data_IF_704632338951
#
_entry.id   IF_704632338951
#
_cell.length_a   1.000
_cell.length_b   1.000
_cell.length_c   1.000
_cell.angle_alpha   90.00
_cell.angle_beta   90.00
_cell.angle_gamma   90.00
#
_symmetry.space_group_name_H-M   'P 1'
#
loop_
_entity.id
_entity.type
_entity.pdbx_description
1 polymer ?
#
# COMPACT_ATOMS: atom_id res chain seq x y z
N UNK A 1 2.66 -28.90 11.26
CA UNK A 1 1.74 -29.56 12.13
C UNK A 1 0.65 -28.86 12.01
N UNK A 2 -0.64 -29.53 11.69
CA UNK A 2 -1.97 -29.36 12.05
C UNK A 2 -2.43 -29.28 13.15
N UNK A 3 -2.92 -27.91 13.35
CA UNK A 3 -4.23 -27.49 14.84
C UNK A 3 -5.69 -28.17 14.07
N UNK A 4 -6.58 -27.89 14.86
CA UNK A 4 -8.07 -27.89 14.83
C UNK A 4 -8.49 -26.88 15.23
N UNK A 5 -9.43 -25.89 14.42
CA UNK A 5 -10.07 -24.46 14.59
C UNK A 5 -11.17 -25.09 14.07
N UNK A 6 -12.42 -25.02 16.00
CA UNK A 6 -13.76 -24.65 15.87
C UNK A 6 -14.15 -23.77 16.02
N UNK A 7 -14.39 -22.96 15.13
CA UNK A 7 -15.28 -22.03 15.41
C UNK A 7 -17.03 -21.90 14.99
N UNK A 8 -17.51 -20.87 15.38
CA UNK A 8 -19.20 -20.91 15.75
C UNK A 8 -19.57 -19.66 14.50
N UNK A 9 -19.66 -19.69 13.51
CA UNK A 9 -20.43 -18.36 13.01
C UNK A 9 -21.75 -17.98 12.32
N UNK A 10 -22.14 -16.82 12.34
CA UNK A 10 -23.80 -16.83 12.26
C UNK A 10 -24.07 -17.73 10.90
N UNK A 11 -25.22 -17.91 10.98
CA UNK A 11 -25.82 -18.60 9.41
C UNK A 11 -25.54 -17.44 8.17
N UNK A 12 -25.89 -16.59 8.06
CA UNK A 12 -25.89 -15.52 7.25
C UNK A 12 -24.50 -15.98 6.87
N UNK A 13 -23.58 -15.20 7.52
CA UNK A 13 -21.84 -14.93 7.69
C UNK A 13 -21.54 -16.47 6.50
N UNK A 14 -21.68 -17.67 6.96
CA UNK A 14 -22.18 -18.87 6.43
C UNK A 14 -22.26 -19.08 5.07
N UNK A 15 -23.42 -18.65 4.95
CA UNK A 15 -23.62 -18.45 3.16
C UNK A 15 -23.61 -17.72 2.59
N UNK A 16 -22.89 -16.85 3.13
CA UNK A 16 -22.11 -15.72 2.28
C UNK A 16 -20.81 -15.96 1.64
N UNK A 17 -20.14 -16.64 2.86
CA UNK A 17 -18.77 -17.22 2.64
C UNK A 17 -19.11 -18.77 1.81
N UNK A 18 -19.73 -19.62 1.71
CA UNK A 18 -20.56 -20.70 0.56
C UNK A 18 -20.53 -20.27 -0.85
N UNK A 19 -21.17 -19.71 -0.77
CA UNK A 19 -21.27 -18.00 -1.68
C UNK A 19 -20.29 -17.64 -2.77
N UNK A 20 -19.14 -17.22 -2.19
CA UNK A 20 -17.88 -16.24 -2.52
C UNK A 20 -17.05 -17.88 -2.85
N UNK A 21 -17.16 -19.08 -2.10
CA UNK A 21 -16.36 -19.95 -2.50
C UNK A 21 -16.66 -20.80 -3.32
N UNK A 22 -18.06 -20.61 -3.86
CA UNK A 22 -18.45 -21.58 -5.13
C UNK A 22 -18.48 -20.34 -5.99
N UNK A 23 -18.37 -19.02 -5.92
CA UNK A 23 -17.78 -18.15 -7.56
C UNK A 23 -16.24 -18.36 -7.66
N UNK A 24 -15.80 -18.33 -6.40
CA UNK A 24 -13.88 -18.95 -6.48
C UNK A 24 -13.66 -20.17 -7.06
N UNK A 25 -14.74 -21.45 -7.20
CA UNK A 25 -14.53 -22.70 -7.84
C UNK A 25 -13.67 -23.16 -6.11
N UNK A 26 -13.49 -22.79 -5.20
CA UNK A 26 -12.50 -22.87 -3.79
C UNK A 26 -13.41 -23.98 -3.12
N UNK A 27 -12.85 -24.75 -1.91
CA UNK A 27 -13.74 -25.17 -0.81
C UNK A 27 -13.29 -24.35 0.24
N UNK A 28 -15.15 -24.56 1.16
CA UNK A 28 -15.16 -23.53 2.02
C UNK A 28 -13.85 -23.17 3.06
N UNK A 29 -13.34 -24.39 3.15
CA UNK A 29 -12.01 -24.19 3.62
C UNK A 29 -10.86 -23.90 3.27
N UNK A 30 -10.53 -23.61 2.18
CA UNK A 30 -9.65 -22.87 1.54
C UNK A 30 -9.59 -21.75 1.54
N UNK A 31 -10.95 -21.21 1.04
CA UNK A 31 -11.47 -19.65 1.64
C UNK A 31 -10.97 -19.29 2.89
N UNK A 32 -11.42 -19.94 3.67
CA UNK A 32 -11.68 -19.34 5.44
C UNK A 32 -9.64 -19.47 5.59
N UNK A 33 -9.26 -20.51 5.44
CA UNK A 33 -7.60 -20.45 5.16
C UNK A 33 -6.82 -18.94 4.76
N UNK A 34 -7.33 -19.20 2.98
CA UNK A 34 -6.75 -17.82 2.48
C UNK A 34 -7.22 -16.73 3.14
N UNK A 35 -8.41 -16.06 3.88
CA UNK A 35 -8.65 -15.04 4.37
C UNK A 35 -7.88 -14.90 5.51
N UNK A 36 -7.36 -16.36 6.67
CA UNK A 36 -6.98 -16.01 7.53
C UNK A 36 -5.42 -15.91 7.46
N UNK A 37 -4.87 -16.45 6.46
CA UNK A 37 -3.50 -15.77 5.53
C UNK A 37 -3.47 -14.17 5.85
N UNK A 38 -4.63 -14.03 5.02
CA UNK A 38 -4.26 -12.63 4.22
C UNK A 38 -4.53 -11.64 5.86
N UNK A 39 -5.45 -11.87 7.19
CA UNK A 39 -5.05 -11.39 8.34
C UNK A 39 -4.08 -11.39 9.12
N UNK A 40 -3.61 -12.23 8.81
CA UNK A 40 -1.88 -12.31 9.80
C UNK A 40 -0.73 -11.75 8.71
N UNK A 41 -1.04 -11.44 7.00
CA UNK A 41 -0.01 -10.79 6.10
C UNK A 41 -0.24 -9.79 6.30
N UNK A 42 -1.49 -8.60 6.71
CA UNK A 42 -1.68 -7.33 6.51
C UNK A 42 -0.25 -6.72 6.87
N UNK A 43 0.20 -5.83 6.26
CA UNK A 43 1.11 -4.98 6.77
C UNK A 43 0.64 -4.18 7.88
N UNK A 44 0.94 -4.66 9.04
CA UNK A 44 0.87 -3.42 10.32
C UNK A 44 0.65 -1.93 9.89
N UNK A 45 -0.72 -1.56 9.68
CA UNK A 45 -0.84 -0.20 9.10
C UNK A 45 0.26 1.02 9.75
N UNK A 46 1.05 0.76 10.49
CA UNK A 46 2.11 1.60 11.17
C UNK A 46 3.24 1.02 10.68
N UNK A 47 3.83 -0.11 9.39
CA UNK A 47 4.56 -0.10 9.29
C UNK A 47 4.44 0.81 7.62
N UNK A 48 4.51 2.02 7.65
CA UNK A 48 5.01 3.08 6.28
C UNK A 48 6.34 2.35 5.90
N UNK A 49 6.91 1.21 5.04
CA UNK A 49 7.72 1.81 4.48
C UNK A 49 8.51 3.02 4.06
N UNK A 50 8.20 3.93 3.94
CA UNK A 50 8.50 5.24 3.35
C UNK A 50 8.97 5.96 4.56
N UNK A 51 7.92 6.01 5.66
CA UNK A 51 8.39 6.36 7.02
C UNK A 51 10.18 6.91 7.35
N UNK A 52 10.45 5.93 6.75
CA UNK A 52 12.15 5.87 7.17
C UNK A 52 12.84 7.04 6.51
N UNK A 53 12.24 7.40 5.37
CA UNK A 53 12.94 7.60 4.32
C UNK A 53 12.59 9.64 4.37
N UNK A 54 11.61 9.89 5.29
CA UNK A 54 11.20 10.79 5.63
C UNK A 54 12.29 12.00 6.56
N UNK A 55 12.80 12.83 6.05
CA UNK A 55 14.15 13.82 6.17
C UNK A 55 15.40 13.32 5.60
N UNK A 56 15.36 12.28 4.94
CA UNK A 56 16.82 11.79 4.42
C UNK A 56 17.67 12.43 3.55
N UNK A 57 16.28 13.37 2.60
CA UNK A 57 16.43 14.58 1.21
C UNK A 57 16.87 15.71 2.23
N UNK A 58 18.61 16.39 2.03
CA UNK A 58 18.76 17.33 2.64
C UNK A 58 18.92 18.05 1.53
N UNK A 59 18.31 19.48 1.04
CA UNK A 59 18.66 20.00 0.06
C UNK A 59 19.11 21.70 0.50
N UNK A 60 20.66 22.43 -0.48
CA UNK A 60 21.02 23.12 0.56
C UNK A 60 19.95 24.47 0.25
N UNK A 61 19.08 24.30 -0.80
CA UNK A 61 17.80 24.84 -0.92
C UNK A 61 16.27 24.28 -0.27
N UNK A 62 16.06 25.24 0.69
CA UNK A 62 14.80 24.82 1.46
C UNK A 62 13.68 24.95 0.91
N UNK A 63 13.20 26.48 0.07
CA UNK A 63 12.41 26.88 -0.41
C UNK A 63 11.88 26.90 -1.94
N UNK A 64 12.63 25.36 -2.44
CA UNK A 64 12.36 24.54 -4.21
C UNK A 64 10.30 24.49 -4.11
N UNK A 65 9.63 24.59 -3.52
CA UNK A 65 8.21 24.05 -3.28
C UNK A 65 7.61 25.65 -3.18
N UNK A 66 7.84 26.81 -2.83
CA UNK A 66 7.29 28.08 -3.03
C UNK A 66 7.82 28.58 -3.97
N UNK A 67 9.10 28.67 -4.41
CA UNK A 67 9.91 29.27 -5.65
C UNK A 67 9.85 28.33 -6.36
N UNK A 68 8.88 27.50 -7.07
CA UNK A 68 9.60 26.60 -8.27
C UNK A 68 9.17 27.26 -9.23
N UNK A 69 8.70 28.06 -9.69
CA UNK A 69 8.47 29.27 -10.74
C UNK A 69 9.29 29.73 -11.49
N UNK A 70 10.21 30.30 -10.19
CA UNK A 70 11.53 31.10 -10.14
C UNK A 70 12.53 30.34 -10.66
N UNK A 71 12.69 29.06 -9.85
CA UNK A 71 13.81 28.33 -10.12
C UNK A 71 13.78 27.67 -11.25
N UNK A 72 12.85 27.54 -12.39
CA UNK A 72 11.97 26.95 -13.72
C UNK A 72 12.63 28.11 -14.74
N UNK A 73 11.97 29.03 -14.31
CA UNK A 73 12.40 30.41 -15.07
C UNK A 73 13.98 30.99 -15.20
N UNK A 74 14.50 30.68 -13.88
CA UNK A 74 15.98 31.15 -14.39
C UNK A 74 16.66 29.74 -14.97
N UNK A 75 16.09 28.41 -14.70
CA UNK A 75 16.56 27.04 -15.69
C UNK A 75 16.90 27.59 -16.81
N UNK A 76 15.40 28.00 -17.22
CA UNK A 76 14.73 28.58 -19.34
C UNK A 76 16.09 29.18 -19.32
N UNK A 77 16.25 30.60 -18.62
CA UNK A 77 17.14 31.74 -18.99
C UNK A 77 18.69 31.03 -19.26
N UNK A 78 19.31 30.81 -18.70
CA UNK A 78 20.36 30.04 -18.53
C UNK A 78 20.98 29.17 -19.66
N UNK A 79 19.67 28.19 -19.96
CA UNK A 79 20.28 27.64 -20.84
C UNK A 79 19.94 28.61 -22.54
N UNK A 80 18.80 29.00 -22.49
CA UNK A 80 19.11 30.29 -23.51
C UNK A 80 20.31 31.16 -24.05
N UNK A 81 20.87 31.58 -22.82
CA UNK A 81 22.40 32.43 -22.67
C UNK A 81 23.14 31.77 -22.72
N UNK A 82 23.31 30.26 -22.64
CA UNK A 82 25.02 28.97 -22.69
C UNK A 82 24.68 28.61 -24.38
N UNK A 83 23.36 28.82 -25.51
CA UNK A 83 22.98 28.41 -26.52
C UNK A 83 23.27 29.62 -27.42
N UNK A 84 23.81 30.86 -27.12
CA UNK A 84 24.03 31.70 -28.02
C UNK A 84 25.19 32.24 -28.44
#
# INVERSE_FOLDING_TARGET
MSKTLTIKVPDKLEQQLLQKASQLNISLETLILKSLNQVVNLPKKDDDPLLPLLGTLKAEVTDIGENHDYYIGKGIQEKMSNEQ
#
